data_IF_140687962299
#
_entry.id   IF_140687962299
#
_cell.length_a   1.000
_cell.length_b   1.000
_cell.length_c   1.000
_cell.angle_alpha   90.00
_cell.angle_beta   90.00
_cell.angle_gamma   90.00
#
_symmetry.space_group_name_H-M   'P 1'
#
loop_
_entity.id
_entity.type
_entity.pdbx_description
1 polymer ?
#
# COMPACT_ATOMS: atom_id res chain seq x y z
N UNK A 1 51.31 35.86 -17.42
CA UNK A 1 49.34 36.43 -17.36
C UNK A 1 49.04 34.81 -17.25
N UNK A 2 48.97 34.33 -18.62
CA UNK A 2 48.00 33.02 -19.23
C UNK A 2 48.17 31.45 -17.87
N UNK A 3 49.60 31.80 -17.64
CA UNK A 3 49.97 30.56 -16.63
C UNK A 3 49.07 30.20 -15.46
N UNK A 4 49.49 31.67 -14.89
CA UNK A 4 48.59 31.87 -13.54
C UNK A 4 47.24 31.73 -12.94
N UNK A 5 46.40 32.44 -14.80
CA UNK A 5 44.89 31.89 -14.95
C UNK A 5 44.60 30.27 -14.66
N UNK A 6 45.29 29.94 -15.46
CA UNK A 6 45.36 28.37 -15.40
C UNK A 6 45.39 27.66 -14.42
N UNK A 7 46.65 28.21 -13.40
CA UNK A 7 47.17 27.69 -12.29
C UNK A 7 45.82 27.71 -10.92
N UNK A 8 45.22 29.30 -11.29
CA UNK A 8 44.30 29.92 -10.20
C UNK A 8 42.93 28.59 -10.63
N UNK A 9 42.72 28.15 -12.07
CA UNK A 9 41.45 28.26 -12.41
C UNK A 9 41.61 26.38 -11.94
N UNK A 10 42.99 25.62 -12.10
CA UNK A 10 43.11 24.17 -11.61
C UNK A 10 42.79 24.09 -10.19
N UNK A 11 43.27 25.26 -9.61
CA UNK A 11 43.33 24.75 -7.95
C UNK A 11 41.72 25.50 -7.18
N UNK A 12 40.87 26.17 -7.68
CA UNK A 12 39.85 26.53 -7.88
C UNK A 12 38.52 25.14 -8.41
N UNK A 13 39.19 24.68 -9.62
CA UNK A 13 38.41 23.37 -9.55
C UNK A 13 38.62 22.45 -8.60
N UNK A 14 40.06 22.04 -8.29
CA UNK A 14 40.31 21.01 -7.49
C UNK A 14 39.69 21.11 -6.16
N UNK A 15 39.54 22.93 -5.64
CA UNK A 15 38.75 23.05 -4.10
C UNK A 15 37.38 22.87 -4.28
N UNK A 16 36.82 23.11 -5.58
CA UNK A 16 35.18 22.76 -5.73
C UNK A 16 35.25 21.15 -5.79
N UNK A 17 36.09 20.37 -5.93
CA UNK A 17 35.49 19.06 -6.63
C UNK A 17 35.97 18.49 -4.87
N UNK A 18 37.07 19.26 -4.21
CA UNK A 18 36.86 18.58 -2.45
C UNK A 18 36.04 18.81 -1.92
N UNK A 19 35.89 20.42 -1.91
CA UNK A 19 34.17 21.17 -0.78
C UNK A 19 33.10 20.47 -1.24
N UNK A 20 32.84 20.54 -3.02
CA UNK A 20 31.78 19.63 -3.07
C UNK A 20 31.32 18.67 -3.57
N UNK A 21 32.75 17.76 -3.42
CA UNK A 21 32.16 16.23 -3.32
C UNK A 21 30.71 16.09 -1.88
N UNK A 22 29.74 16.64 -2.53
CA UNK A 22 28.91 15.51 -1.87
C UNK A 22 29.16 14.25 -2.27
N UNK A 23 29.48 13.71 -0.98
CA UNK A 23 29.18 12.44 -0.55
C UNK A 23 27.34 12.30 -0.55
N UNK A 24 26.98 11.17 -1.68
CA UNK A 24 25.72 10.64 -1.57
C UNK A 24 26.09 9.77 -0.56
N UNK A 25 25.46 10.12 0.81
CA UNK A 25 25.06 9.66 1.89
C UNK A 25 23.65 8.94 1.66
N UNK A 26 23.86 7.48 0.73
CA UNK A 26 22.30 7.15 0.82
C UNK A 26 22.27 5.68 1.79
N UNK A 27 21.61 6.38 2.33
CA UNK A 27 20.74 5.56 3.74
C UNK A 27 21.06 4.17 2.93
N UNK A 28 21.85 3.61 3.67
CA UNK A 28 21.73 2.32 3.40
C UNK A 28 20.19 1.52 3.93
N UNK A 29 20.10 1.16 2.41
CA UNK A 29 19.01 0.23 2.86
C UNK A 29 19.55 -1.33 3.15
N UNK A 30 18.73 -2.03 4.35
CA UNK A 30 19.86 -2.93 5.03
C UNK A 30 19.81 -3.97 3.70
N UNK A 31 19.96 -5.49 4.67
CA UNK A 31 20.21 -6.50 3.76
C UNK A 31 18.83 -6.38 3.03
N UNK A 32 17.69 -5.98 3.34
CA UNK A 32 16.36 -5.92 2.68
C UNK A 32 15.54 -6.61 3.62
N UNK A 33 15.86 -7.16 4.84
CA UNK A 33 15.09 -8.11 5.34
C UNK A 33 14.24 -7.59 6.43
N UNK A 34 12.85 -7.72 6.08
CA UNK A 34 11.68 -7.44 6.90
C UNK A 34 11.39 -8.14 8.45
N UNK A 35 11.92 -9.31 7.94
CA UNK A 35 10.67 -10.40 8.74
C UNK A 35 10.86 -10.52 10.06
N UNK A 36 11.04 -11.36 10.79
CA UNK A 36 10.99 -11.73 12.44
C UNK A 36 12.43 -12.63 12.68
N UNK A 37 13.39 -12.33 12.68
CA UNK A 37 14.21 -13.10 13.44
C UNK A 37 15.67 -12.94 12.00
N UNK A 38 16.78 -13.62 11.87
CA UNK A 38 17.44 -13.46 11.07
C UNK A 38 16.85 -14.04 9.78
N UNK A 39 17.26 -13.98 8.69
CA UNK A 39 17.08 -14.43 6.80
C UNK A 39 16.99 -16.16 7.05
N UNK A 40 16.23 -16.54 6.68
CA UNK A 40 16.05 -18.34 6.39
C UNK A 40 16.65 -18.34 5.17
N UNK A 41 17.18 -19.35 5.21
CA UNK A 41 17.70 -19.49 3.44
C UNK A 41 16.85 -20.74 2.69
N UNK A 42 15.99 -21.05 3.13
CA UNK A 42 14.63 -21.71 2.46
C UNK A 42 13.29 -20.79 2.41
N UNK A 43 13.59 -19.76 1.80
CA UNK A 43 12.61 -18.75 1.39
C UNK A 43 11.63 -19.33 0.29
N UNK A 44 10.56 -19.27 0.10
CA UNK A 44 9.85 -19.47 -0.62
C UNK A 44 9.39 -18.63 -1.89
N UNK A 45 10.26 -18.83 -2.86
CA UNK A 45 9.92 -17.49 -3.47
C UNK A 45 8.71 -17.83 -5.23
N UNK A 46 8.23 -18.89 -4.66
CA UNK A 46 7.04 -19.20 -5.27
C UNK A 46 5.94 -18.49 -5.46
N UNK A 47 5.10 -18.15 -6.88
CA UNK A 47 4.07 -17.41 -6.80
C UNK A 47 2.84 -18.20 -6.85
N UNK A 48 1.90 -18.05 -5.44
CA UNK A 48 0.67 -18.66 -5.04
C UNK A 48 -0.45 -18.11 -5.40
N UNK A 49 -1.72 -19.17 -6.26
CA UNK A 49 -3.43 -18.67 -6.42
C UNK A 49 -3.90 -18.00 -4.85
N UNK A 50 -4.45 -17.13 -5.09
CA UNK A 50 -5.19 -16.48 -3.74
C UNK A 50 -6.81 -16.43 -3.73
N UNK A 51 -7.53 -16.72 -3.16
CA UNK A 51 -8.50 -16.34 -3.10
C UNK A 51 -9.35 -15.37 -1.96
N UNK A 52 -10.09 -14.61 -1.96
CA UNK A 52 -10.75 -14.03 -1.03
C UNK A 52 -11.73 -14.64 -0.35
N UNK A 53 -11.76 -14.98 0.69
CA UNK A 53 -12.93 -15.64 1.41
C UNK A 53 -12.88 -15.08 2.86
N UNK A 54 -14.34 -15.29 3.28
CA UNK A 54 -14.51 -14.42 4.74
C UNK A 54 -15.50 -15.40 5.20
N UNK A 55 -15.09 -15.83 6.85
CA UNK A 55 -16.01 -16.68 7.47
C UNK A 55 -17.39 -16.03 7.88
N UNK A 56 -18.40 -17.21 7.96
CA UNK A 56 -19.35 -16.84 8.58
C UNK A 56 -19.50 -16.14 10.43
N UNK A 57 -18.16 -16.68 11.02
CA UNK A 57 -17.44 -16.13 12.22
C UNK A 57 -16.84 -14.73 12.14
N UNK A 58 -15.96 -14.15 11.02
CA UNK A 58 -15.78 -13.26 11.17
C UNK A 58 -17.20 -12.20 10.65
N UNK A 59 -18.09 -12.93 9.48
CA UNK A 59 -19.25 -11.63 9.96
C UNK A 59 -20.11 -11.14 10.50
N UNK A 60 -20.27 -12.35 12.09
CA UNK A 60 -20.93 -12.35 12.57
C UNK A 60 -20.19 -11.41 13.96
N UNK A 61 -18.73 -11.74 13.58
CA UNK A 61 -18.28 -10.53 14.94
C UNK A 61 -17.93 -9.14 14.49
N UNK A 62 -17.86 -8.93 12.84
CA UNK A 62 -18.46 -7.71 12.38
C UNK A 62 -19.37 -7.00 12.84
N UNK A 63 -20.62 -7.64 12.84
CA UNK A 63 -21.88 -7.05 12.72
C UNK A 63 -22.17 -6.80 14.69
N UNK A 64 -21.55 -8.02 15.46
CA UNK A 64 -21.49 -7.75 16.46
C UNK A 64 -20.81 -6.01 17.01
N UNK A 65 -19.48 -6.07 16.25
CA UNK A 65 -19.07 -4.64 16.85
C UNK A 65 -19.56 -3.38 16.50
N UNK A 66 -20.61 -3.58 15.10
CA UNK A 66 -21.14 -2.39 14.42
C UNK A 66 -22.72 -1.89 15.15
N UNK A 67 -23.16 -3.02 16.32
CA UNK A 67 -24.28 -3.15 17.19
C UNK A 67 -23.90 -2.91 18.83
N UNK A 68 -22.52 -2.78 18.55
CA UNK A 68 -22.10 -2.70 20.10
C UNK A 68 -21.55 -1.13 19.81
N UNK A 69 -21.43 -0.45 18.49
CA UNK A 69 -21.18 0.61 17.99
C UNK A 69 -21.51 2.09 19.20
N UNK A 70 -20.97 2.53 19.70
CA UNK A 70 -20.97 4.11 20.65
C UNK A 70 -20.93 4.93 19.81
N UNK A 71 -22.24 6.08 19.71
CA UNK A 71 -21.82 7.60 18.93
C UNK A 71 -21.94 8.59 19.74
N UNK A 72 -21.11 9.30 19.32
CA UNK A 72 -20.61 10.79 20.11
C UNK A 72 -21.94 11.90 19.69
N UNK A 73 -22.44 12.71 20.39
CA UNK A 73 -23.34 13.15 19.73
C UNK A 73 -22.44 14.65 18.64
N UNK A 74 -23.09 15.12 17.84
CA UNK A 74 -22.72 16.14 17.15
C UNK A 74 -22.59 17.22 17.24
N UNK A 75 -22.26 18.39 17.20
CA UNK A 75 -22.31 19.71 17.37
C UNK A 75 -23.65 20.02 16.71
N UNK A 76 -24.86 20.88 16.86
CA UNK A 76 -25.45 21.69 15.70
C UNK A 76 -25.73 22.32 14.73
N UNK A 77 -25.77 22.10 13.54
CA UNK A 77 -25.49 22.82 12.17
C UNK A 77 -24.09 22.42 11.68
N UNK A 78 -22.86 21.57 12.37
CA UNK A 78 -21.73 21.50 12.29
C UNK A 78 -21.14 20.63 10.82
N UNK A 79 -22.39 20.12 10.28
CA UNK A 79 -22.02 19.29 8.78
C UNK A 79 -20.98 18.15 9.05
N UNK A 80 -19.68 18.22 8.36
CA UNK A 80 -18.80 17.21 7.98
C UNK A 80 -17.28 18.53 8.72
N UNK A 81 -17.61 19.66 9.16
CA UNK A 81 -16.67 20.85 9.27
C UNK A 81 -15.56 20.34 10.92
N UNK A 82 -16.08 19.40 11.43
CA UNK A 82 -15.21 18.95 12.76
C UNK A 82 -15.05 17.30 12.52
N UNK A 83 -14.39 16.42 11.17
CA UNK A 83 -14.75 15.60 10.85
C UNK A 83 -15.65 14.97 10.69
N UNK A 84 -16.20 13.48 10.77
CA UNK A 84 -17.31 12.43 10.14
C UNK A 84 -18.46 12.78 11.45
N UNK A 85 -19.45 13.31 10.27
CA UNK A 85 -20.68 13.29 11.25
C UNK A 85 -21.60 12.56 11.76
N UNK A 86 -21.32 12.16 12.87
CA UNK A 86 -22.08 10.63 13.74
C UNK A 86 -23.87 10.84 13.57
N UNK A 87 -24.27 11.40 12.66
CA UNK A 87 -25.81 11.49 12.28
C UNK A 87 -25.55 10.84 11.08
N UNK A 88 -24.65 11.37 10.04
CA UNK A 88 -24.64 10.89 8.79
C UNK A 88 -23.41 9.41 9.10
N UNK A 89 -23.06 8.88 10.02
CA UNK A 89 -22.17 7.71 10.09
C UNK A 89 -23.38 6.40 10.82
N UNK A 90 -24.21 6.75 11.67
CA UNK A 90 -25.57 5.85 11.91
C UNK A 90 -25.73 5.51 10.69
N UNK A 91 -26.35 6.61 9.44
CA UNK A 91 -26.75 6.01 8.06
C UNK A 91 -26.00 4.86 7.48
N UNK A 92 -24.77 5.22 7.08
CA UNK A 92 -23.67 3.97 6.89
C UNK A 92 -23.22 3.30 7.39
N UNK A 93 -23.48 3.07 8.87
CA UNK A 93 -23.77 1.80 9.62
C UNK A 93 -25.04 1.21 9.37
N UNK A 94 -26.21 1.60 9.33
CA UNK A 94 -27.46 1.21 8.90
C UNK A 94 -27.59 0.20 7.39
N UNK A 95 -26.79 1.06 6.46
CA UNK A 95 -26.60 0.47 5.22
C UNK A 95 -25.44 -0.79 4.83
N UNK A 96 -24.53 -0.94 5.58
CA UNK A 96 -24.09 -1.88 6.23
C UNK A 96 -24.68 -3.10 7.05
N UNK A 97 -25.09 -2.87 8.03
CA UNK A 97 -25.95 -4.04 8.24
C UNK A 97 -27.45 -4.22 7.84
N UNK A 98 -28.09 -3.72 6.91
CA UNK A 98 -28.93 -4.23 6.32
C UNK A 98 -29.13 -4.08 4.42
N UNK A 99 -28.22 -3.18 3.78
CA UNK A 99 -28.55 -2.89 2.72
C UNK A 99 -27.13 -4.00 2.17
N UNK A 100 -25.63 -4.16 3.18
CA UNK A 100 -24.37 -4.35 2.13
C UNK A 100 -24.47 -5.77 2.15
N UNK A 101 -24.54 -6.51 1.11
CA UNK A 101 -24.19 -7.89 0.69
C UNK A 101 -22.32 -7.95 0.51
N UNK A 102 -22.09 -8.58 1.55
CA UNK A 102 -20.65 -9.07 1.78
C UNK A 102 -20.49 -9.98 0.39
N UNK A 103 -21.41 -11.32 0.44
CA UNK A 103 -21.13 -12.34 -0.46
C UNK A 103 -21.21 -12.13 -1.73
N UNK A 104 -22.06 -10.99 -2.40
CA UNK A 104 -22.07 -10.54 -3.23
C UNK A 104 -20.73 -9.34 -3.63
N UNK A 105 -19.87 -8.44 -2.49
CA UNK A 105 -18.67 -8.39 -2.84
C UNK A 105 -17.46 -9.33 -3.31
N UNK A 106 -17.57 -10.09 -2.42
CA UNK A 106 -16.73 -11.33 -2.47
C UNK A 106 -16.75 -11.36 -4.15
N UNK A 107 -18.04 -12.25 -4.35
CA UNK A 107 -17.85 -12.39 -6.13
C UNK A 107 -17.35 -11.57 -6.90
N UNK A 108 -17.25 -10.51 -6.80
CA UNK A 108 -16.87 -9.18 -7.60
C UNK A 108 -15.48 -9.01 -7.48
N UNK A 109 -15.05 -9.10 -5.87
CA UNK A 109 -13.35 -9.00 -5.73
C UNK A 109 -12.66 -10.40 -6.93
N UNK A 110 -13.37 -11.89 -6.46
CA UNK A 110 -12.64 -12.87 -6.81
C UNK A 110 -13.20 -12.65 -8.51
N UNK A 111 -13.63 -11.71 -8.99
CA UNK A 111 -13.69 -12.09 -10.34
C UNK A 111 -12.22 -11.88 -10.72
N UNK A 112 -11.53 -11.24 -10.64
CA UNK A 112 -10.10 -10.87 -10.74
C UNK A 112 -9.00 -12.25 -10.22
N UNK A 113 -8.29 -12.39 -10.89
CA UNK A 113 -7.35 -13.40 -10.41
C UNK A 113 -6.11 -13.01 -9.39
N UNK A 114 -6.13 -13.15 -7.99
CA UNK A 114 -5.15 -12.77 -7.14
C UNK A 114 -4.15 -14.08 -6.88
N UNK A 115 -2.75 -13.59 -6.40
CA UNK A 115 -1.71 -14.10 -6.63
C UNK A 115 -1.09 -13.26 -4.72
N UNK A 116 -0.27 -14.34 -4.58
CA UNK A 116 0.77 -14.37 -3.15
C UNK A 116 1.74 -14.99 -3.18
N UNK A 117 2.94 -14.06 -2.93
CA UNK A 117 4.19 -14.08 -3.11
C UNK A 117 4.99 -13.68 -1.89
N UNK A 118 5.91 -14.36 -1.15
CA UNK A 118 6.64 -13.95 -0.11
C UNK A 118 8.14 -13.01 -0.35
N UNK A 119 7.95 -11.68 -0.37
CA UNK A 119 8.78 -10.85 -0.58
C UNK A 119 9.80 -10.44 0.67
N UNK A 120 11.02 -10.90 0.86
CA UNK A 120 11.80 -10.31 2.24
C UNK A 120 10.95 -10.61 3.70
N UNK A 121 10.53 -11.79 3.63
CA UNK A 121 9.82 -12.16 4.76
C UNK A 121 8.75 -10.80 5.32
N UNK A 122 8.12 -9.89 4.62
CA UNK A 122 7.10 -8.98 4.46
C UNK A 122 5.53 -10.23 4.18
N UNK A 123 4.97 -10.86 5.32
CA UNK A 123 4.04 -11.46 5.43
C UNK A 123 3.05 -11.34 3.94
N UNK A 124 2.51 -12.06 3.03
CA UNK A 124 1.70 -12.06 1.79
C UNK A 124 0.64 -11.19 2.03
N UNK A 125 0.56 -9.91 2.39
CA UNK A 125 -0.23 -9.03 2.06
C UNK A 125 -0.16 -7.86 0.59
N UNK A 126 0.79 -8.49 0.05
CA UNK A 126 1.56 -7.75 -1.34
C UNK A 126 0.00 -8.76 -2.33
N UNK A 127 -0.58 -8.11 -2.98
CA UNK A 127 -2.07 -8.70 -3.75
C UNK A 127 -1.70 -7.60 -4.52
N UNK A 128 -1.57 -8.66 -6.10
CA UNK A 128 -1.25 -8.11 -7.50
C UNK A 128 -2.48 -9.05 -8.47
N UNK A 129 -3.90 -8.18 -8.85
CA UNK A 129 -4.67 -8.52 -9.03
C UNK A 129 -4.08 -8.56 -10.96
N UNK A 130 -3.91 -9.45 -11.05
CA UNK A 130 -3.20 -9.41 -12.97
C UNK A 130 -4.72 -9.54 -13.88
N UNK A 131 -4.98 -8.42 -14.29
CA UNK A 131 -5.49 -8.28 -15.44
C UNK A 131 -4.76 -8.65 -16.55
N UNK A 132 -5.51 -10.08 -17.48
CA UNK A 132 -5.31 -10.87 -18.32
C UNK A 132 -6.09 -10.51 -19.19
N UNK A 133 -6.00 -9.48 -20.01
CA UNK A 133 -7.27 -9.40 -21.30
C UNK A 133 -6.26 -10.99 -22.57
N UNK A 134 -7.72 -11.45 -22.69
CA UNK A 134 -6.89 -12.21 -23.52
C UNK A 134 -6.37 -12.11 -25.05
N UNK A 135 -5.27 -13.11 -24.91
CA UNK A 135 -4.78 -13.09 -26.46
C UNK A 135 -3.49 -12.47 -26.81
N UNK A 136 -3.19 -11.67 -25.90
CA UNK A 136 -1.88 -10.85 -26.44
C UNK A 136 -0.49 -11.79 -25.45
N UNK A 137 0.60 -11.64 -26.71
CA UNK A 137 1.77 -12.78 -26.09
C UNK A 137 2.70 -11.63 -26.05
N UNK A 138 2.49 -9.95 -26.34
CA UNK A 138 3.14 -9.38 -25.49
C UNK A 138 2.09 -8.03 -25.04
N UNK A 139 1.86 -8.86 -23.32
CA UNK A 139 1.46 -8.13 -22.65
C UNK A 139 2.26 -7.03 -22.02
N UNK A 140 2.54 -5.47 -22.14
CA UNK A 140 3.19 -4.70 -20.87
C UNK A 140 2.78 -4.59 -19.70
N UNK A 141 3.16 -5.17 -19.26
CA UNK A 141 2.50 -5.13 -17.59
C UNK A 141 3.20 -3.83 -16.73
N UNK A 142 1.79 -2.95 -16.59
CA UNK A 142 1.78 -1.77 -15.92
C UNK A 142 1.05 -1.85 -14.08
N UNK A 143 2.51 -1.83 -13.34
CA UNK A 143 2.19 -2.37 -11.97
C UNK A 143 1.38 -0.81 -11.34
N UNK A 144 0.23 -1.05 -11.01
CA UNK A 144 -0.69 0.12 -10.50
C UNK A 144 -0.16 -0.11 -8.91
N UNK A 145 0.15 1.29 -8.17
CA UNK A 145 0.53 1.48 -6.73
C UNK A 145 -0.77 2.32 -6.19
N UNK A 146 -1.93 1.22 -4.98
CA UNK A 146 -2.38 2.38 -4.38
C UNK A 146 -2.00 2.56 -2.72
N UNK A 147 -2.41 3.62 -2.54
CA UNK A 147 -1.70 4.54 -1.56
C UNK A 147 -2.23 4.91 -0.71
N UNK A 148 -2.82 4.61 0.50
CA UNK A 148 -3.74 5.07 1.93
C UNK A 148 -4.35 6.19 1.63
N UNK A 149 -5.91 6.60 1.95
CA UNK A 149 -6.99 5.08 1.60
C UNK A 149 -7.46 5.08 0.82
N UNK A 150 -7.33 4.24 -0.09
CA UNK A 150 -7.51 3.62 -1.87
C UNK A 150 -6.82 2.72 -2.33
N UNK A 151 -7.08 1.11 -0.90
CA UNK A 151 -7.08 0.04 -1.98
C UNK A 151 -7.64 -0.06 -3.00
N UNK A 152 -6.94 -0.82 -4.20
CA UNK A 152 -6.85 -0.69 -5.53
C UNK A 152 -8.06 0.72 -5.64
N UNK A 153 -7.88 2.00 -5.92
CA UNK A 153 -8.54 2.73 -7.32
C UNK A 153 -7.98 2.22 -8.76
N UNK A 154 -8.67 1.44 -9.33
CA UNK A 154 -9.14 1.85 -10.99
C UNK A 154 -7.88 1.66 -11.67
#
# INVERSE_FOLDING_TARGET
>A
MLFEILAALIVGVLLYCYLFRAKDETLPMGDGWWGAGPRREDEDEEIHPFKIETSEEELKDLFRRIDDTRYAEPLEGSRFNYGFNSKHLRKVVSYWKEGFSWKKQLEVLNQFPHFKTKIEECDPGIYHPLLIEGGATNVTMQPLFGIVPGEMCN
#
